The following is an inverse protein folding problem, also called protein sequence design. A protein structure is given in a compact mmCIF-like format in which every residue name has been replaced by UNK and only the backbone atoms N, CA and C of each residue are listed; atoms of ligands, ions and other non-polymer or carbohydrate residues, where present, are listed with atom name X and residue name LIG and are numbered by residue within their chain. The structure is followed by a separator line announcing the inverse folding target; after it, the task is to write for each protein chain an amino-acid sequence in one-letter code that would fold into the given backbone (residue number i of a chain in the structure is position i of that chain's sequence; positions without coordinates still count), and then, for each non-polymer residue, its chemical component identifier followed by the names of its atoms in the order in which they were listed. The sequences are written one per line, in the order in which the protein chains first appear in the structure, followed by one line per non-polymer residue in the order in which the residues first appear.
data_IF_074647681813
#
_entry.id   IF_074647681813
#
_cell.length_a   1.000
_cell.length_b   1.000
_cell.length_c   1.000
_cell.angle_alpha   90.00
_cell.angle_beta   90.00
_cell.angle_gamma   90.00
#
_symmetry.space_group_name_H-M   'P 1'
#
loop_
_entity.id
_entity.type
_entity.pdbx_description
1 polymer ?
#
# COMPACT_ATOMS: atom_id res chain seq x y z
N UNK A 1 -17.67 3.13 -21.19
CA UNK A 1 -17.45 3.26 -19.60
C UNK A 1 -17.01 2.15 -19.04
N UNK A 2 -17.06 1.21 -19.62
CA UNK A 2 -17.17 -0.53 -18.75
C UNK A 2 -15.66 -0.90 -18.65
N UNK A 3 -14.25 -0.39 -19.81
CA UNK A 3 -12.38 -0.99 -19.37
C UNK A 3 -12.30 0.36 -18.64
N UNK A 4 -12.66 1.66 -19.16
CA UNK A 4 -12.19 2.66 -18.35
C UNK A 4 -12.07 2.41 -16.44
N UNK A 5 -12.92 1.84 -15.78
CA UNK A 5 -13.43 2.12 -14.98
C UNK A 5 -12.20 0.55 -14.25
N UNK A 6 -12.43 -0.37 -14.80
CA UNK A 6 -11.31 -1.30 -14.14
C UNK A 6 -9.91 -1.30 -14.86
N UNK A 7 -9.98 -0.31 -15.67
CA UNK A 7 -7.97 -0.08 -15.70
C UNK A 7 -7.34 0.98 -14.97
N UNK A 8 -8.63 1.91 -14.70
CA UNK A 8 -8.05 3.00 -13.72
C UNK A 8 -8.49 2.16 -12.13
N UNK A 9 -9.11 1.74 -12.04
CA UNK A 9 -9.01 0.95 -10.61
C UNK A 9 -7.68 -0.45 -10.22
N UNK A 10 -7.45 -0.83 -11.70
CA UNK A 10 -5.84 -1.61 -11.64
C UNK A 10 -4.88 -0.47 -11.58
N UNK A 11 -4.60 0.44 -12.10
CA UNK A 11 -3.67 1.23 -12.36
C UNK A 11 -3.55 1.96 -10.67
N UNK A 12 -4.79 2.31 -10.12
CA UNK A 12 -4.71 2.46 -8.58
C UNK A 12 -4.43 2.22 -7.47
N UNK A 13 -4.63 0.37 -8.01
CA UNK A 13 -4.07 -0.79 -7.13
C UNK A 13 -2.46 -0.57 -7.22
N UNK A 14 -2.11 -0.82 -8.58
CA UNK A 14 -0.33 -0.44 -8.82
C UNK A 14 0.30 0.44 -7.95
N UNK A 15 -0.28 1.56 -8.37
CA UNK A 15 0.48 2.75 -7.78
C UNK A 15 0.42 3.19 -6.64
N UNK A 16 -0.61 3.00 -5.82
CA UNK A 16 -1.29 3.40 -4.31
C UNK A 16 -1.26 2.43 -3.69
N UNK A 17 -2.22 1.24 -4.12
CA UNK A 17 -1.68 0.49 -2.68
C UNK A 17 -0.58 -0.34 -2.72
N UNK A 18 0.00 -0.92 -3.85
CA UNK A 18 1.55 -1.14 -3.40
C UNK A 18 2.42 -0.84 -2.45
N UNK A 19 2.73 0.50 -3.14
CA UNK A 19 3.66 1.08 -1.71
C UNK A 19 2.89 1.52 -0.64
N UNK A 20 1.46 1.38 -0.43
CA UNK A 20 0.89 2.03 0.67
C UNK A 20 1.01 0.59 1.51
N UNK A 21 1.18 -0.42 1.39
CA UNK A 21 1.12 -1.91 1.89
C UNK A 21 2.51 -1.76 2.75
N UNK A 22 3.46 -1.58 1.68
CA UNK A 22 4.77 -1.73 1.61
C UNK A 22 4.99 -0.69 3.23
N UNK A 23 4.60 0.39 3.09
CA UNK A 23 5.27 1.68 4.02
C UNK A 23 4.62 1.02 5.18
N UNK A 24 3.71 0.85 5.42
CA UNK A 24 2.63 0.34 6.14
C UNK A 24 3.24 -0.78 6.93
N UNK A 25 3.38 -1.92 6.23
CA UNK A 25 3.96 -3.04 6.60
C UNK A 25 5.46 -3.08 7.61
N UNK A 26 6.34 -1.95 6.67
CA UNK A 26 7.79 -1.28 7.32
C UNK A 26 7.81 -1.15 8.78
N UNK A 27 6.09 -0.18 8.91
CA UNK A 27 6.04 0.54 10.29
C UNK A 27 5.47 -1.03 11.38
N UNK A 28 4.84 -2.06 10.94
CA UNK A 28 4.07 -2.74 11.50
C UNK A 28 5.48 -3.62 12.71
N UNK A 29 5.05 -3.36 13.53
CA UNK A 29 6.02 -3.70 15.02
C UNK A 29 5.56 -4.81 15.86
N UNK A 30 4.52 -5.32 14.84
CA UNK A 30 3.98 -6.83 15.67
C UNK A 30 4.85 -7.79 15.29
N UNK A 31 5.90 -8.44 16.11
CA UNK A 31 6.76 -9.38 15.60
C UNK A 31 5.91 -10.97 15.32
N UNK A 32 6.68 -11.69 14.13
CA UNK A 32 5.85 -12.50 13.63
C UNK A 32 6.30 -13.56 14.39
N UNK A 33 5.42 -14.48 15.16
CA UNK A 33 5.85 -15.42 16.10
C UNK A 33 5.55 -16.39 15.19
N UNK A 34 6.72 -17.15 14.75
CA UNK A 34 6.50 -18.36 13.90
C UNK A 34 6.08 -19.66 14.74
N UNK A 35 6.05 -19.78 15.94
CA UNK A 35 5.49 -20.82 17.01
C UNK A 35 3.74 -20.57 17.42
N UNK A 36 3.16 -19.91 16.49
CA UNK A 36 1.72 -20.06 16.65
C UNK A 36 1.00 -20.83 15.41
N UNK A 37 0.25 -21.63 15.65
CA UNK A 37 -0.37 -22.26 14.43
C UNK A 37 -1.15 -21.83 14.08
N UNK A 38 -1.34 -22.27 12.29
CA UNK A 38 -1.46 -21.03 10.80
C UNK A 38 -2.93 -21.22 11.03
N UNK A 39 -3.54 -21.95 12.35
CA UNK A 39 -5.39 -21.34 12.39
C UNK A 39 -5.82 -20.62 12.82
N UNK A 40 -4.99 -19.62 13.84
CA UNK A 40 -5.59 -18.20 14.64
C UNK A 40 -4.30 -17.60 14.85
N UNK A 41 -3.51 -16.51 13.28
CA UNK A 41 -2.67 -16.27 13.08
C UNK A 41 -3.67 -14.53 13.51
N UNK A 42 -3.58 -13.78 14.80
CA UNK A 42 -4.23 -12.68 15.32
C UNK A 42 -3.13 -11.46 14.99
N UNK A 43 -1.65 -11.88 14.66
CA UNK A 43 -0.99 -11.36 14.42
C UNK A 43 -0.98 -10.68 12.78
N UNK A 44 -1.52 -10.92 12.33
CA UNK A 44 -1.96 -11.01 10.64
C UNK A 44 -3.14 -10.18 10.35
N UNK A 45 -4.24 -9.67 11.39
CA UNK A 45 -5.12 -8.64 11.91
C UNK A 45 -4.62 -7.87 12.74
N UNK A 46 -3.45 -7.78 13.18
CA UNK A 46 -3.69 -6.09 13.92
C UNK A 46 -4.21 -4.62 13.40
N UNK A 47 -4.08 -3.80 14.33
CA UNK A 47 -4.46 -2.98 13.82
C UNK A 47 -3.85 -1.75 12.83
N UNK A 48 -3.07 -2.32 12.67
CA UNK A 48 -2.32 -1.32 10.99
C UNK A 48 -2.64 -2.31 10.20
N UNK A 49 -2.77 -3.59 10.01
CA UNK A 49 -3.53 -4.63 8.99
C UNK A 49 -4.67 -3.69 8.63
N UNK A 50 -5.69 -3.53 9.62
CA UNK A 50 -6.50 -2.95 9.15
C UNK A 50 -6.80 -1.31 9.03
N UNK A 51 -5.61 -0.74 9.57
CA UNK A 51 -5.51 1.03 9.17
C UNK A 51 -5.01 0.77 7.58
N UNK A 52 -4.51 -0.07 7.37
CA UNK A 52 -3.64 -0.66 5.69
C UNK A 52 -5.11 -0.52 4.72
N UNK A 53 -5.69 -1.83 4.95
CA UNK A 53 -7.16 -2.24 4.34
C UNK A 53 -7.84 -1.00 4.19
N UNK A 54 -8.54 -0.22 5.23
CA UNK A 54 -9.39 0.55 5.29
C UNK A 54 -8.51 1.82 4.83
N UNK A 55 -7.45 2.17 4.78
CA UNK A 55 -7.19 3.22 4.60
C UNK A 55 -6.45 3.42 2.84
N UNK A 56 -6.36 1.88 2.09
CA UNK A 56 -6.11 2.02 0.57
C UNK A 56 -7.84 1.81 -0.20
N UNK A 57 -8.52 1.08 0.67
CA UNK A 57 -10.48 1.43 -0.29
C UNK A 57 -10.75 2.91 -0.10
N UNK A 58 -10.35 3.66 1.11
CA UNK A 58 -10.96 4.67 1.25
C UNK A 58 -11.02 5.47 0.07
N UNK A 59 -9.53 6.09 -0.41
CA UNK A 59 -9.14 7.19 -1.32
C UNK A 59 -10.16 6.85 -2.59
N UNK A 60 -9.99 5.70 -3.00
CA UNK A 60 -10.88 5.62 -4.41
C UNK A 60 -11.96 5.36 -4.11
N UNK A 61 -13.06 5.05 -3.53
CA UNK A 61 -14.27 5.23 -3.24
C UNK A 61 -14.93 6.62 -2.98
N UNK A 62 -13.76 7.65 -2.27
CA UNK A 62 -13.90 8.90 -1.98
C UNK A 62 -13.94 9.90 -3.29
N UNK A 63 -12.48 9.73 -4.05
CA UNK A 63 -12.41 10.05 -5.23
C UNK A 63 -13.73 9.84 -6.41
N UNK A 64 -14.01 8.45 -6.24
CA UNK A 64 -15.26 8.37 -7.32
C UNK A 64 -16.44 9.19 -6.92
N UNK A 65 -16.68 8.84 -5.75
CA UNK A 65 -17.83 9.28 -4.95
C UNK A 65 -18.27 10.81 -5.43
N UNK A 66 -16.98 11.51 -4.88
CA UNK A 66 -16.63 12.94 -5.12
C UNK A 66 -16.86 13.73 -6.77
N UNK A 67 -15.87 12.59 -7.42
CA UNK A 67 -15.85 13.17 -9.20
C UNK A 67 -17.00 12.90 -9.83
N UNK A 68 -16.85 11.70 -9.19
CA UNK A 68 -18.65 11.26 -10.17
C UNK A 68 -19.75 11.99 -10.33
N UNK A 69 -19.81 12.74 -8.81
CA UNK A 69 -21.45 13.64 -8.64
C UNK A 69 -21.46 15.11 -9.22
N UNK A 70 -20.33 15.35 -9.46
CA UNK A 70 -20.21 16.85 -9.97
C UNK A 70 -19.11 16.56 -11.60
N UNK A 71 -18.73 15.41 -12.32
CA UNK A 71 -18.17 15.63 -13.36
C UNK A 71 -18.34 14.47 -14.57
N UNK A 72 -19.68 13.79 -13.49
CA UNK A 72 -20.06 12.27 -14.11
C UNK A 72 -19.03 11.02 -14.23
N UNK A 73 -19.05 9.98 -14.59
CA UNK A 73 -18.24 8.71 -14.43
C UNK A 73 -17.53 8.59 -15.16
N UNK A 74 -17.30 9.15 -16.31
CA UNK A 74 -15.76 9.30 -17.57
C UNK A 74 -14.55 9.77 -16.53
N UNK A 75 -15.00 11.37 -16.06
CA UNK A 75 -14.00 12.18 -15.82
C UNK A 75 -13.63 11.08 -13.98
N UNK A 76 -14.34 10.91 -13.49
CA UNK A 76 -13.97 10.19 -12.29
C UNK A 76 -13.20 8.87 -12.62
N UNK A 77 -13.21 7.97 -13.49
CA UNK A 77 -12.32 7.32 -13.87
C UNK A 77 -11.01 7.98 -14.40
N UNK A 78 -11.27 8.89 -14.73
CA UNK A 78 -9.96 9.40 -15.91
C UNK A 78 -9.29 9.84 -14.66
N UNK A 79 -9.53 11.00 -13.36
CA UNK A 79 -8.60 11.26 -12.44
C UNK A 79 -8.29 10.32 -11.51
N UNK A 80 -8.87 9.26 -11.46
CA UNK A 80 -8.98 8.07 -10.88
C UNK A 80 -7.29 7.17 -11.19
N UNK A 81 -7.48 7.06 -12.45
CA UNK A 81 -6.39 6.62 -13.02
C UNK A 81 -4.73 7.60 -13.37
N UNK A 82 -5.23 9.09 -13.48
CA UNK A 82 -4.65 9.53 -13.30
C UNK A 82 -3.64 9.52 -11.86
N UNK A 83 -4.25 9.49 -10.81
CA UNK A 83 -4.09 9.17 -9.29
C UNK A 83 -2.79 8.05 -9.26
N UNK A 84 -3.42 7.12 -9.98
CA UNK A 84 -2.77 5.80 -9.58
C UNK A 84 -1.52 5.56 -10.62
N UNK A 85 -1.26 6.78 -11.84
CA UNK A 85 0.16 7.11 -12.55
C UNK A 85 1.01 7.68 -12.01
N UNK A 86 0.35 8.96 -11.24
CA UNK A 86 1.26 9.33 -10.18
C UNK A 86 1.89 8.59 -9.44
N UNK A 87 0.97 7.65 -8.46
CA UNK A 87 1.22 6.80 -7.50
C UNK A 87 2.74 5.99 -7.87
N UNK A 88 2.57 5.69 -9.39
CA UNK A 88 3.66 4.50 -10.20
C UNK A 88 4.83 5.09 -9.75
N UNK A 89 4.77 6.30 -10.10
CA UNK A 89 6.22 7.28 -10.31
C UNK A 89 6.84 7.47 -9.16
N UNK A 90 6.09 7.64 -8.42
CA UNK A 90 6.48 7.59 -6.35
C UNK A 90 6.99 6.37 -5.87
N UNK A 91 6.50 5.21 -6.47
CA UNK A 91 7.04 3.80 -5.89
C UNK A 91 7.96 3.49 -5.97
N UNK A 92 8.74 4.24 -6.92
CA UNK A 92 10.42 3.37 -7.06
C UNK A 92 11.40 4.30 -6.46
N UNK A 93 10.99 5.45 -5.50
CA UNK A 93 11.49 6.37 -4.16
C UNK A 93 10.99 6.01 -3.27
N UNK A 94 9.99 5.54 -2.96
CA UNK A 94 9.62 4.50 -1.78
C UNK A 94 10.72 3.38 -1.70
N UNK A 95 10.67 2.30 -2.77
CA UNK A 95 10.97 1.20 -2.71
C UNK A 95 12.66 1.43 -2.45
N UNK A 96 13.42 2.09 -2.77
CA UNK A 96 14.87 2.59 -2.82
C UNK A 96 14.77 3.15 -1.81
N UNK A 97 13.69 4.11 -1.05
CA UNK A 97 14.53 4.36 0.38
C UNK A 97 13.99 3.22 1.59
N UNK A 98 13.17 2.17 1.32
CA UNK A 98 13.04 0.78 2.07
C UNK A 98 14.27 0.17 2.13
N UNK A 99 14.86 -0.35 0.59
CA UNK A 99 15.86 -0.91 0.74
C UNK A 99 17.52 -0.59 1.37
N UNK A 100 17.45 0.90 0.86
CA UNK A 100 18.46 1.64 2.12
C UNK A 100 18.20 1.26 3.60
N UNK A 101 17.05 1.28 4.34
CA UNK A 101 16.98 1.20 5.36
C UNK A 101 17.14 -0.43 5.99
N UNK A 102 16.57 -1.21 4.99
CA UNK A 102 17.00 -2.55 5.44
C UNK A 102 18.38 -3.49 5.04
N UNK A 103 19.42 -2.53 4.40
CA UNK A 103 20.38 -2.84 4.44
C UNK A 103 21.27 -2.08 6.01
N UNK A 104 21.01 -0.98 6.40
CA UNK A 104 21.50 -0.69 7.45
C UNK A 104 20.99 -1.41 8.67
N UNK A 105 19.98 -2.01 8.73
CA UNK A 105 19.45 -2.74 9.26
C UNK A 105 20.55 -3.99 9.59
N UNK A 106 20.45 -4.81 8.52
CA UNK A 106 21.38 -5.86 8.33
C UNK A 106 22.41 -5.65 8.63
N UNK A 107 23.51 -5.00 8.02
CA UNK A 107 24.82 -4.33 8.77
C UNK A 107 25.02 -4.47 10.74
N UNK A 108 23.88 -3.61 10.92
CA UNK A 108 23.63 -3.98 12.76
C UNK A 108 23.57 -4.86 12.70
N UNK A 109 22.75 -5.69 12.19
CA UNK A 109 22.55 -7.01 13.11
C UNK A 109 23.61 -7.69 12.50
N UNK A 110 24.07 -8.09 11.83
CA UNK A 110 25.50 -8.45 11.55
C UNK A 110 26.79 -8.32 12.54
N UNK A 111 26.81 -6.97 12.78
CA UNK A 111 27.58 -6.12 14.16
C UNK A 111 27.76 -6.66 14.95
N UNK A 112 26.20 -6.63 15.49
CA UNK A 112 26.07 -6.90 16.88
C UNK A 112 26.34 -8.85 16.82
N UNK A 113 25.61 -9.39 16.16
CA UNK A 113 25.90 -11.24 16.03
C UNK A 113 28.01 -11.27 16.06
N UNK A 114 28.40 -10.52 15.77
CA UNK A 114 30.08 -10.40 15.73
C UNK A 114 30.81 -10.50 17.23
N UNK A 115 30.33 -9.65 17.86
CA UNK A 115 30.84 -9.11 19.46
C UNK A 115 30.69 -9.96 20.43
#
# INVERSE_FOLDING_TARGET
TSLLLPLACFLYNIGWNIPFVINNGFKNTEKIDLNRGIFMNYQGFNGMAIVTMVGSLVPPIAILGVVSTYFGSMIGAFTLGLLGMIGILLKNTLIKSLSSKLEKKKYYLSACYRS
#
